data_IF_922777494001
#
_entry.id   IF_922777494001
#
_cell.length_a   1.000
_cell.length_b   1.000
_cell.length_c   1.000
_cell.angle_alpha   90.00
_cell.angle_beta   90.00
_cell.angle_gamma   90.00
#
_symmetry.space_group_name_H-M   'P 1'
#
loop_
_entity.id
_entity.type
_entity.pdbx_description
1 polymer ?
#
# COMPACT_ATOMS: atom_id res chain seq x y z
N UNK A 1 5.59 30.58 -6.57
CA UNK A 1 4.26 30.66 -6.80
C UNK A 1 4.17 29.46 -7.94
N UNK A 2 3.53 28.27 -8.06
CA UNK A 2 3.54 27.40 -8.88
C UNK A 2 2.08 27.70 -9.88
N UNK A 3 2.54 28.01 -10.84
CA UNK A 3 1.37 28.35 -12.03
C UNK A 3 0.41 27.35 -12.51
N UNK A 4 -0.35 27.23 -11.04
CA UNK A 4 -1.79 26.00 -11.38
C UNK A 4 -0.28 24.98 -11.84
N UNK A 5 0.37 24.03 -11.32
CA UNK A 5 1.15 23.17 -11.78
C UNK A 5 1.20 22.28 -10.41
N UNK A 6 1.14 21.27 -10.69
CA UNK A 6 1.20 19.79 -9.54
C UNK A 6 2.43 19.72 -9.65
N UNK A 7 3.16 20.40 -8.34
CA UNK A 7 4.84 20.69 -8.04
C UNK A 7 4.90 18.96 -7.35
N UNK A 8 4.18 18.16 -6.58
CA UNK A 8 4.52 17.17 -5.96
C UNK A 8 3.59 16.21 -5.60
N UNK A 9 2.93 15.01 -5.57
CA UNK A 9 1.65 14.59 -5.23
C UNK A 9 2.56 13.26 -4.11
N UNK A 10 1.53 12.61 -3.47
CA UNK A 10 2.05 11.57 -2.18
C UNK A 10 2.05 10.48 -3.08
N UNK A 11 1.20 10.06 -3.95
CA UNK A 11 1.15 8.71 -4.60
C UNK A 11 2.67 8.87 -5.72
N UNK A 12 3.46 7.42 -5.55
CA UNK A 12 4.18 6.98 -6.50
C UNK A 12 3.77 6.66 -7.62
N UNK A 13 4.39 5.56 -8.48
CA UNK A 13 4.30 4.97 -9.22
C UNK A 13 2.86 4.00 -9.37
N UNK A 14 2.72 3.92 -8.64
CA UNK A 14 1.25 3.24 -8.19
C UNK A 14 0.51 3.84 -7.29
N UNK A 15 -1.30 3.63 -7.00
CA UNK A 15 -1.94 3.82 -6.13
C UNK A 15 -2.07 3.25 -4.61
N UNK A 16 -0.81 2.50 -4.49
CA UNK A 16 -0.27 2.54 -3.04
C UNK A 16 0.37 2.59 -2.14
N UNK A 17 1.23 3.38 -3.13
CA UNK A 17 2.30 4.64 -2.29
C UNK A 17 1.52 5.69 -1.38
N UNK A 18 1.89 6.28 -0.55
CA UNK A 18 1.21 7.95 0.41
C UNK A 18 0.62 7.34 1.26
N UNK A 19 -0.33 8.08 1.49
CA UNK A 19 -1.19 7.48 2.48
C UNK A 19 -2.11 6.51 3.22
N UNK A 20 -2.07 6.25 4.28
CA UNK A 20 -3.30 5.21 4.49
C UNK A 20 -4.49 5.39 4.21
N UNK A 21 -4.62 4.31 3.82
CA UNK A 21 -6.20 4.61 2.75
C UNK A 21 -7.17 3.27 3.31
N UNK A 22 -8.31 3.30 3.01
CA UNK A 22 -9.56 2.38 3.74
C UNK A 22 -9.02 0.97 3.73
N UNK A 23 -8.60 0.47 2.26
CA UNK A 23 -8.06 -1.47 2.13
C UNK A 23 -6.54 -0.89 1.50
N UNK A 24 -5.57 0.02 1.81
CA UNK A 24 -4.52 -0.01 0.94
C UNK A 24 -3.44 0.56 2.20
N UNK A 25 -2.31 0.60 2.37
CA UNK A 25 -1.82 0.37 3.07
C UNK A 25 -0.92 1.46 3.43
N UNK A 26 -1.11 2.33 1.97
CA UNK A 26 0.12 3.61 1.72
C UNK A 26 1.42 3.26 1.54
N UNK A 27 2.58 4.36 2.08
CA UNK A 27 3.68 4.16 2.16
C UNK A 27 4.30 2.84 3.00
N UNK A 28 4.74 1.63 2.67
CA UNK A 28 5.12 0.28 3.06
C UNK A 28 6.62 0.20 2.62
N UNK A 29 7.66 -0.39 3.65
CA UNK A 29 9.16 -0.64 3.29
C UNK A 29 8.74 -2.06 2.17
N UNK A 30 9.58 -1.82 1.29
CA UNK A 30 9.64 -2.96 0.26
C UNK A 30 10.24 -4.10 0.78
N UNK A 31 10.78 -4.22 1.55
CA UNK A 31 11.16 -5.85 2.22
C UNK A 31 10.41 -6.11 2.93
N UNK A 32 8.76 -5.70 3.23
CA UNK A 32 7.50 -6.52 3.76
C UNK A 32 6.89 -7.40 2.95
N UNK A 33 7.12 -7.01 1.33
CA UNK A 33 6.41 -8.06 0.42
C UNK A 33 7.82 -9.59 0.34
N UNK A 34 8.93 -9.27 0.45
CA UNK A 34 9.83 -10.39 0.30
C UNK A 34 9.77 -10.41 1.72
N UNK A 35 9.36 -10.01 2.74
CA UNK A 35 9.04 -10.89 4.20
C UNK A 35 7.67 -11.70 4.00
N UNK A 36 7.11 -11.28 3.84
CA UNK A 36 5.73 -12.11 3.57
C UNK A 36 5.52 -13.23 2.78
N UNK A 37 6.47 -13.20 1.69
CA UNK A 37 6.71 -14.37 0.77
C UNK A 37 7.63 -15.25 1.58
N UNK A 38 8.40 -14.72 2.18
CA UNK A 38 9.75 -16.19 2.07
C UNK A 38 9.71 -16.20 3.72
N UNK A 39 8.96 -15.37 4.93
CA UNK A 39 8.97 -15.73 5.77
C UNK A 39 7.49 -16.22 6.73
N UNK A 40 6.87 -15.58 5.90
CA UNK A 40 5.23 -15.70 5.94
C UNK A 40 4.77 -16.72 5.18
N UNK A 41 5.15 -17.01 4.38
CA UNK A 41 4.77 -18.50 3.29
C UNK A 41 3.56 -17.55 2.39
N UNK A 42 3.56 -16.16 2.06
CA UNK A 42 2.30 -15.94 1.79
C UNK A 42 2.72 -15.84 0.20
N UNK A 43 1.43 -16.55 -1.05
CA UNK A 43 1.85 -16.89 -2.03
C UNK A 43 1.96 -15.25 -2.66
N UNK A 44 3.08 -15.10 -3.26
CA UNK A 44 3.42 -14.25 -4.42
C UNK A 44 2.02 -13.77 -5.48
N UNK A 45 1.41 -14.30 -6.17
CA UNK A 45 -0.24 -14.24 -6.37
C UNK A 45 -0.87 -13.50 -5.87
N UNK A 46 -0.82 -13.82 -4.49
CA UNK A 46 -1.93 -13.14 -3.22
C UNK A 46 -1.67 -11.82 -2.91
N UNK A 47 -0.20 -11.69 -3.13
CA UNK A 47 0.32 -10.57 -2.15
C UNK A 47 -0.29 -9.32 -2.98
N UNK A 48 -0.81 -8.97 -4.32
CA UNK A 48 -1.60 -7.84 -4.61
C UNK A 48 -2.90 -8.06 -4.04
N UNK A 49 -3.54 -9.04 -4.29
CA UNK A 49 -4.90 -8.68 -3.33
C UNK A 49 -4.90 -8.10 -2.01
N UNK A 50 -3.66 -8.50 -1.13
CA UNK A 50 -3.62 -8.38 0.32
C UNK A 50 -3.42 -6.97 0.36
N UNK A 51 -2.37 -6.24 -0.61
CA UNK A 51 -2.10 -5.03 -0.63
C UNK A 51 -2.99 -3.94 -0.93
N UNK A 52 -4.00 -4.53 -1.75
CA UNK A 52 -5.10 -3.31 -2.40
C UNK A 52 -6.53 -3.63 -2.07
N UNK A 53 -7.03 -4.58 -0.90
CA UNK A 53 -7.88 -5.06 -0.95
C UNK A 53 -8.67 -5.28 0.90
N UNK A 54 -7.06 -6.00 1.62
CA UNK A 54 -7.10 -6.18 2.58
C UNK A 54 -6.46 -5.46 3.69
N UNK A 55 -5.79 -3.99 3.23
CA UNK A 55 -4.96 -3.47 4.51
C UNK A 55 -5.40 -2.77 4.59
N UNK A 56 -4.59 -0.80 4.84
CA UNK A 56 -5.15 0.45 5.18
C UNK A 56 -5.94 0.24 6.77
N UNK A 57 -7.19 0.96 6.79
CA UNK A 57 -7.58 1.19 7.92
C UNK A 57 -8.09 -0.62 7.81
N UNK A 58 -8.90 -1.06 6.96
CA UNK A 58 -9.60 -2.28 7.05
C UNK A 58 -8.73 -2.96 8.25
N UNK A 59 -7.46 -3.66 7.41
CA UNK A 59 -6.45 -3.89 7.80
C UNK A 59 -6.17 -3.74 9.34
N UNK A 60 -5.80 -2.73 9.97
CA UNK A 60 -5.89 -1.78 11.35
C UNK A 60 -6.90 -2.05 12.29
N UNK A 61 -8.35 -1.58 11.73
CA UNK A 61 -9.64 -2.04 12.80
C UNK A 61 -10.48 -3.27 12.64
N UNK A 62 -9.93 -3.92 11.37
CA UNK A 62 -10.89 -5.41 10.74
C UNK A 62 -12.27 -4.56 11.12
N UNK A 63 -13.02 -3.47 10.66
CA UNK A 63 -14.13 -2.74 10.61
C UNK A 63 -13.77 -2.44 9.15
N UNK A 64 -14.30 -1.93 7.77
CA UNK A 64 -14.80 -1.56 6.89
C UNK A 64 -16.05 -1.57 6.05
#
# INVERSE_FOLDING_TARGET
MSQCQSVRTSMGMTALDGLVMGTRPGSVDIGIALHAITALGMDADALPHALYDRSGLLGLSGIS
#
